data_IF_693207612468
#
_entry.id   IF_693207612468
#
_cell.length_a   1.000
_cell.length_b   1.000
_cell.length_c   1.000
_cell.angle_alpha   90.00
_cell.angle_beta   90.00
_cell.angle_gamma   90.00
#
_symmetry.space_group_name_H-M   'P 1'
#
loop_
_entity.id
_entity.type
_entity.pdbx_description
1 polymer ?
#
# COMPACT_ATOMS: atom_id res chain seq x y z
N UNK A 1 -6.41 16.21 -8.41
CA UNK A 1 -7.29 15.29 -9.27
C UNK A 1 -6.91 13.67 -8.92
N UNK A 2 -5.97 13.25 -8.84
CA UNK A 2 -5.24 11.93 -8.63
C UNK A 2 -5.41 11.85 -7.54
N UNK A 3 -5.58 12.51 -6.00
CA UNK A 3 -5.88 12.00 -5.06
C UNK A 3 -7.14 11.74 -4.51
N UNK A 4 -7.98 12.68 -4.75
CA UNK A 4 -9.35 11.96 -4.92
C UNK A 4 -10.38 11.45 -5.52
N UNK A 5 -9.58 11.21 -6.54
CA UNK A 5 -10.16 9.39 -6.93
C UNK A 5 -9.29 8.64 -6.31
N UNK A 6 -8.33 8.40 -5.93
CA UNK A 6 -7.44 7.51 -5.09
C UNK A 6 -8.49 7.43 -3.25
N UNK A 7 -8.91 8.30 -2.77
CA UNK A 7 -9.80 8.57 -1.61
C UNK A 7 -11.17 8.32 -2.15
N UNK A 8 -11.68 8.48 -3.24
CA UNK A 8 -12.67 7.87 -3.34
C UNK A 8 -12.92 6.33 -3.61
N UNK A 9 -12.02 6.09 -4.25
CA UNK A 9 -12.16 4.47 -4.36
C UNK A 9 -11.33 3.98 -2.89
N UNK A 10 -10.77 4.13 -2.54
CA UNK A 10 -10.05 3.86 -0.98
C UNK A 10 -11.56 3.57 -0.25
N UNK A 11 -12.02 4.38 0.12
CA UNK A 11 -13.21 5.01 0.67
C UNK A 11 -14.67 3.65 0.56
N UNK A 12 -14.54 3.48 -0.82
CA UNK A 12 -15.83 3.25 -1.68
C UNK A 12 -15.67 1.43 -1.84
N UNK A 13 -14.16 0.74 -2.10
CA UNK A 13 -14.20 -0.43 -2.48
C UNK A 13 -13.32 -0.94 -1.67
N UNK A 14 -13.77 -2.00 -0.70
CA UNK A 14 -13.07 -2.82 0.32
C UNK A 14 -11.69 -3.67 -0.61
N UNK A 15 -10.37 -3.35 0.39
CA UNK A 15 -8.95 -3.81 -0.75
C UNK A 15 -9.54 -5.62 -0.60
N UNK A 16 -10.20 -6.25 0.37
CA UNK A 16 -10.33 -7.61 -0.09
C UNK A 16 -11.31 -8.29 -1.26
N UNK A 17 -12.41 -7.18 -1.90
CA UNK A 17 -12.81 -7.66 -3.38
C UNK A 17 -12.17 -6.79 -4.01
N UNK A 18 -11.15 -6.34 -4.33
CA UNK A 18 -10.35 -5.94 -5.21
C UNK A 18 -9.43 -6.37 -6.42
N UNK A 19 -9.40 -7.47 -5.82
CA UNK A 19 -8.75 -9.01 -6.67
C UNK A 19 -9.77 -9.27 -7.32
N UNK A 20 -11.01 -9.69 -7.30
CA UNK A 20 -12.39 -10.02 -7.97
C UNK A 20 -12.90 -9.19 -9.42
N UNK A 21 -11.95 -7.89 -9.41
CA UNK A 21 -12.29 -6.40 -10.34
C UNK A 21 -11.17 -6.50 -11.26
N UNK A 22 -11.83 -6.70 -12.60
CA UNK A 22 -10.89 -5.43 -13.38
C UNK A 22 -11.23 -4.71 -14.12
N UNK A 23 -10.19 -4.06 -15.00
CA UNK A 23 -11.15 -2.72 -15.08
C UNK A 23 -12.23 -3.01 -16.61
N UNK A 24 -11.78 -3.85 -17.54
CA UNK A 24 -12.33 -4.27 -18.49
C UNK A 24 -13.78 -5.31 -18.30
N UNK A 25 -12.93 -6.36 -17.53
CA UNK A 25 -13.28 -7.27 -17.40
C UNK A 25 -12.63 -8.52 -17.76
N UNK A 26 -12.21 -9.74 -17.24
CA UNK A 26 -11.94 -10.75 -17.77
C UNK A 26 -12.46 -12.23 -17.33
N UNK A 27 -12.63 -13.59 -18.09
CA UNK A 27 -12.97 -14.48 -17.84
C UNK A 27 -13.75 -14.70 -16.35
N UNK A 28 -12.65 -14.65 -15.17
CA UNK A 28 -13.51 -14.96 -13.73
C UNK A 28 -13.34 -13.90 -13.27
N UNK A 29 -13.27 -12.41 -13.90
CA UNK A 29 -13.09 -10.74 -12.87
C UNK A 29 -13.91 -10.12 -13.75
N UNK A 30 -14.71 -9.74 -12.48
CA UNK A 30 -15.64 -8.60 -13.11
C UNK A 30 -15.38 -7.41 -13.55
N UNK A 31 -16.05 -6.36 -14.89
CA UNK A 31 -15.76 -5.33 -15.45
C UNK A 31 -15.99 -4.42 -14.02
N UNK A 32 -14.82 -3.54 -13.82
CA UNK A 32 -15.43 -2.34 -13.01
C UNK A 32 -15.64 -0.89 -13.89
N UNK A 33 -15.35 -0.74 -14.99
CA UNK A 33 -15.49 0.37 -15.98
C UNK A 33 -17.17 0.68 -15.75
N UNK A 34 -18.32 -0.12 -15.63
CA UNK A 34 -19.58 -0.62 -16.11
C UNK A 34 -20.35 -0.39 -14.77
N UNK A 35 -19.59 -0.36 -13.55
CA UNK A 35 -20.42 -0.47 -12.39
C UNK A 35 -20.96 0.85 -11.97
N UNK A 36 -22.21 0.92 -11.19
CA UNK A 36 -22.62 2.07 -10.67
C UNK A 36 -21.76 2.84 -9.91
N UNK A 37 -20.89 2.50 -9.01
CA UNK A 37 -20.34 3.09 -8.10
C UNK A 37 -19.04 3.82 -9.13
N UNK A 38 -18.65 3.27 -10.13
CA UNK A 38 -17.34 4.06 -10.77
C UNK A 38 -18.08 5.13 -11.66
N UNK A 39 -19.90 5.31 -12.00
CA UNK A 39 -20.44 6.32 -12.97
C UNK A 39 -20.53 7.36 -11.42
N UNK A 40 -20.83 7.25 -10.30
CA UNK A 40 -21.14 7.76 -9.19
C UNK A 40 -19.80 8.35 -8.43
N UNK A 41 -18.60 8.07 -9.02
CA UNK A 41 -17.32 8.82 -8.50
C UNK A 41 -17.02 9.31 -10.04
N UNK A 42 -17.46 9.32 -11.06
CA UNK A 42 -17.17 9.93 -12.03
C UNK A 42 -17.76 11.35 -12.22
N UNK A 43 -19.07 10.98 -11.61
CA UNK A 43 -20.29 12.25 -12.00
C UNK A 43 -20.17 13.48 -10.89
N UNK A 44 -19.47 12.60 -9.13
CA UNK A 44 -19.27 13.83 -8.55
C UNK A 44 -17.88 14.37 -8.54
N UNK A 45 -16.96 13.69 -8.92
CA UNK A 45 -15.73 14.20 -9.92
C UNK A 45 -16.14 15.47 -10.99
N UNK A 46 -16.66 15.29 -11.55
CA UNK A 46 -17.75 16.16 -12.76
C UNK A 46 -18.22 17.57 -12.10
N UNK A 47 -18.81 16.99 -11.12
CA UNK A 47 -19.72 18.18 -10.54
C UNK A 47 -18.64 19.22 -9.34
N UNK A 48 -17.24 18.74 -9.00
CA UNK A 48 -16.50 19.13 -7.95
C UNK A 48 -16.42 20.24 -8.86
N UNK A 49 -16.81 21.73 -8.30
CA UNK A 49 -15.96 23.36 -8.61
C UNK A 49 -14.90 23.18 -8.59
N UNK A 50 -14.40 22.90 -7.50
CA UNK A 50 -12.90 23.16 -7.25
C UNK A 50 -11.57 22.19 -8.06
N UNK A 51 -12.01 21.79 -9.01
CA UNK A 51 -11.20 21.02 -10.13
C UNK A 51 -12.10 20.90 -11.16
N UNK A 52 -10.36 20.90 -12.32
CA UNK A 52 -11.39 20.84 -13.70
C UNK A 52 -11.77 20.04 -13.94
N UNK A 53 -12.78 19.51 -14.72
CA UNK A 53 -13.44 18.28 -15.06
C UNK A 53 -12.17 17.31 -15.78
N UNK A 54 -12.16 15.96 -15.62
CA UNK A 54 -10.79 15.22 -16.09
C UNK A 54 -11.95 14.58 -17.45
N UNK A 55 -11.15 14.79 -18.51
CA UNK A 55 -11.20 14.16 -19.75
C UNK A 55 -11.62 12.66 -19.34
N UNK A 56 -12.31 11.70 -19.91
CA UNK A 56 -12.52 10.11 -19.93
C UNK A 56 -11.41 9.47 -19.73
N UNK A 57 -10.38 10.06 -20.80
CA UNK A 57 -9.32 9.02 -20.68
C UNK A 57 -8.20 9.21 -19.15
N UNK A 58 -8.58 10.60 -18.89
CA UNK A 58 -7.72 10.80 -17.67
C UNK A 58 -8.34 10.19 -16.49
N UNK A 59 -9.75 10.38 -16.22
CA UNK A 59 -10.14 9.71 -14.92
C UNK A 59 -10.38 7.87 -15.48
N UNK A 60 -10.20 7.50 -16.74
CA UNK A 60 -10.12 6.17 -16.59
C UNK A 60 -8.51 5.41 -16.03
N UNK A 61 -7.55 6.55 -16.50
CA UNK A 61 -6.03 6.19 -16.37
C UNK A 61 -5.76 6.02 -14.74
N UNK A 62 -6.36 7.39 -13.94
CA UNK A 62 -6.37 7.42 -12.54
C UNK A 62 -7.24 5.97 -11.89
N UNK A 63 -8.15 5.64 -12.17
CA UNK A 63 -9.42 4.77 -12.01
C UNK A 63 -8.54 3.51 -11.92
N UNK A 64 -7.91 3.19 -12.98
CA UNK A 64 -7.01 1.87 -13.24
C UNK A 64 -5.67 2.06 -12.29
N UNK A 65 -5.09 3.14 -12.14
CA UNK A 65 -4.16 3.16 -11.05
C UNK A 65 -4.18 2.94 -9.71
N UNK A 66 -5.25 3.56 -9.40
CA UNK A 66 -6.11 3.28 -8.07
C UNK A 66 -6.72 2.14 -7.82
N UNK A 67 -6.98 1.56 -8.57
CA UNK A 67 -7.57 -0.08 -8.45
C UNK A 67 -5.97 -0.58 -8.51
N UNK A 68 -4.91 -0.65 -9.38
CA UNK A 68 -3.77 -1.16 -8.95
C UNK A 68 -3.39 -1.26 -7.76
N UNK A 69 -3.09 0.16 -6.91
CA UNK A 69 -2.93 0.76 -5.56
C UNK A 69 -3.39 -0.54 -4.55
N UNK A 70 -4.73 -0.49 -4.83
CA UNK A 70 -5.31 -1.17 -3.75
C UNK A 70 -5.38 -3.03 -4.06
N UNK A 71 -4.85 -3.31 -5.00
CA UNK A 71 -4.44 -4.88 -5.39
C UNK A 71 -3.23 -4.96 -4.78
N UNK A 72 -2.25 -4.04 -5.14
CA UNK A 72 -0.57 -3.94 -3.70
C UNK A 72 -0.79 -3.94 -2.52
N UNK A 73 -1.62 -3.24 -2.17
CA UNK A 73 -1.92 -2.77 -0.80
C UNK A 73 -2.41 -4.48 -0.23
N UNK A 74 -3.68 -4.66 -0.58
CA UNK A 74 -4.37 -6.05 -0.23
C UNK A 74 -3.10 -7.75 -0.50
N UNK A 75 -1.91 -7.30 -1.29
CA UNK A 75 -0.56 -8.59 -1.40
C UNK A 75 0.07 -8.15 -0.08
N UNK A 76 0.16 -6.81 -0.16
CA UNK A 76 1.32 -6.66 0.79
C UNK A 76 0.64 -6.83 2.39
N UNK A 77 -0.66 -6.53 2.65
CA UNK A 77 -1.08 -7.37 4.11
C UNK A 77 -1.33 -8.47 4.07
N UNK A 78 -1.70 -9.40 3.02
CA UNK A 78 -1.56 -10.78 2.74
C UNK A 78 -0.14 -11.08 3.53
N UNK A 79 0.95 -10.66 2.77
CA UNK A 79 2.40 -11.44 2.96
C UNK A 79 2.98 -10.77 4.36
N UNK A 80 2.04 -9.25 4.99
CA UNK A 80 2.03 -9.43 6.38
C UNK A 80 1.57 -10.12 7.37
N UNK A 81 0.87 -11.21 6.86
CA UNK A 81 -0.18 -11.76 7.63
C UNK A 81 0.61 -12.89 7.73
N UNK A 82 1.32 -13.54 6.53
CA UNK A 82 2.00 -14.44 6.36
C UNK A 82 3.36 -15.07 7.24
N UNK A 83 3.88 -13.71 7.37
CA UNK A 83 5.52 -13.51 8.50
C UNK A 83 4.35 -14.37 10.25
N UNK A 84 4.86 -15.30 10.47
CA UNK A 84 4.43 -15.31 12.24
C UNK A 84 5.30 -14.25 13.12
N UNK A 85 4.36 -13.65 13.88
CA UNK A 85 5.27 -12.81 14.79
C UNK A 85 6.25 -13.56 15.86
N UNK A 86 7.58 -13.90 14.91
CA UNK A 86 8.11 -14.42 15.38
C UNK A 86 9.61 -13.81 15.76
N UNK A 87 10.40 -13.20 16.64
CA UNK A 87 11.42 -13.10 17.55
C UNK A 87 12.16 -11.80 16.05
N UNK A 88 11.49 -10.75 15.62
CA UNK A 88 12.12 -9.59 15.30
C UNK A 88 13.04 -8.00 16.17
N UNK A 89 12.25 -8.26 18.04
CA UNK A 89 13.01 -7.08 18.39
C UNK A 89 14.13 -7.82 19.43
N UNK A 90 14.94 -8.17 18.40
CA UNK A 90 16.09 -8.40 19.45
C UNK A 90 17.43 -7.94 18.68
N UNK A 91 17.55 -6.95 17.56
CA UNK A 91 18.84 -6.62 16.94
C UNK A 91 18.87 -5.11 17.40
N UNK A 92 18.31 -4.58 18.48
CA UNK A 92 18.97 -3.46 19.14
C UNK A 92 19.21 -3.18 20.47
N UNK A 93 20.06 -4.61 21.03
CA UNK A 93 20.64 -4.20 22.51
C UNK A 93 22.08 -5.44 22.07
N UNK A 94 23.02 -4.97 20.99
CA UNK A 94 23.90 -4.99 21.37
C UNK A 94 25.36 -4.07 20.61
N UNK A 95 24.63 -2.96 21.06
CA UNK A 95 25.43 -2.02 21.16
C UNK A 95 26.83 -1.86 22.20
N UNK A 96 26.75 -2.54 23.25
CA UNK A 96 26.99 -2.08 24.64
C UNK A 96 27.38 -3.15 25.28
N UNK A 97 28.17 -4.17 25.19
CA UNK A 97 29.14 -5.04 25.54
C UNK A 97 30.64 -5.00 24.77
N UNK A 98 30.72 -4.63 23.91
CA UNK A 98 31.98 -4.71 23.40
C UNK A 98 33.10 -3.31 23.71
N UNK A 99 32.39 -2.82 25.00
CA UNK A 99 33.39 -1.47 25.55
C UNK A 99 34.50 -2.15 26.84
N UNK A 100 34.21 -3.23 26.88
CA UNK A 100 34.82 -3.84 28.44
C UNK A 100 35.60 -4.35 28.27
N UNK A 101 35.82 -5.38 27.27
CA UNK A 101 36.77 -6.32 27.59
C UNK A 101 38.56 -6.31 26.88
N UNK A 102 38.51 -5.45 26.03
CA UNK A 102 39.92 -5.02 25.64
C UNK A 102 40.77 -4.16 26.26
N UNK A 103 40.31 -3.38 27.75
CA UNK A 103 41.40 -2.59 28.70
C UNK A 103 41.49 -3.47 29.68
N UNK A 104 41.89 -4.87 30.01
CA UNK A 104 42.32 -5.47 31.21
C UNK A 104 43.24 -6.67 30.14
N UNK A 105 44.51 -6.05 30.10
CA UNK A 105 45.39 -6.77 29.16
C UNK A 105 46.79 -6.05 28.84
N UNK A 106 46.82 -4.89 29.95
CA UNK A 106 47.80 -4.04 30.45
C UNK A 106 48.35 -4.72 31.94
N UNK A 107 49.95 -4.73 31.78
CA UNK A 107 50.21 -5.47 33.24
C UNK A 107 50.14 -7.09 33.36
N UNK A 108 51.34 -7.94 33.07
CA UNK A 108 52.13 -8.81 33.96
C UNK A 108 52.86 -8.92 33.14
N UNK A 109 54.62 -8.41 33.37
CA UNK A 109 55.40 -9.18 33.06
C UNK A 109 56.33 -8.33 33.31
N UNK A 110 57.05 -7.89 34.79
CA UNK A 110 58.04 -6.75 34.83
C UNK A 110 58.70 -7.74 36.08
N UNK A 111 59.48 -8.57 36.39
CA UNK A 111 60.68 -9.13 37.58
C UNK A 111 62.02 -8.87 36.57
#
# INVERSE_FOLDING_TARGET
MPEAVNICLKESLKDAIAPSFTWWGRQEHRPLYNTRLIRAIYDGVCQNKNFEKPTRSEFQAQMREALRMSKERHRSRSRKKTVPHGDGARIQLLNTQRIGRKKRRRRKTTT
#
